data_IF_939688253343
#
_entry.id   IF_939688253343
#
_cell.length_a   1.000
_cell.length_b   1.000
_cell.length_c   1.000
_cell.angle_alpha   90.00
_cell.angle_beta   90.00
_cell.angle_gamma   90.00
#
_symmetry.space_group_name_H-M   'P 1'
#
loop_
_entity.id
_entity.type
_entity.pdbx_description
1 polymer ?
#
# COMPACT_ATOMS: atom_id res chain seq x y z
N UNK A 1 -16.17 8.20 -7.14
CA UNK A 1 -15.05 7.84 -7.40
C UNK A 1 -15.31 6.18 -8.02
N UNK A 2 -14.57 5.85 -8.90
CA UNK A 2 -14.53 4.08 -8.72
C UNK A 2 -13.31 3.94 -8.79
N UNK A 3 -12.99 3.17 -7.59
CA UNK A 3 -11.94 3.09 -7.26
C UNK A 3 -11.79 1.35 -7.05
N UNK A 4 -10.28 0.70 -7.01
CA UNK A 4 -9.83 -0.67 -6.99
C UNK A 4 -9.07 -0.24 -5.41
N UNK A 5 -9.36 -1.46 -4.52
CA UNK A 5 -8.73 -1.60 -3.53
C UNK A 5 -7.95 -2.84 -3.23
N UNK A 6 -6.92 -3.08 -4.03
CA UNK A 6 -5.87 -4.33 -3.33
C UNK A 6 -6.07 -4.48 -2.01
N UNK A 7 -5.88 -5.56 -1.50
CA UNK A 7 -5.66 -5.96 0.49
C UNK A 7 -7.24 -5.39 1.07
N UNK A 8 -8.74 -5.13 0.68
CA UNK A 8 -9.46 -4.65 1.48
C UNK A 8 -9.76 -5.57 2.81
N UNK A 9 -9.33 -6.90 2.80
CA UNK A 9 -9.71 -7.73 3.76
C UNK A 9 -8.69 -7.93 4.79
N UNK A 10 -7.82 -6.66 4.56
CA UNK A 10 -6.76 -6.64 5.91
C UNK A 10 -7.27 -5.61 6.69
N UNK A 11 -6.42 -5.96 7.86
CA UNK A 11 -7.10 -4.76 9.12
C UNK A 11 -7.23 -3.04 8.40
N UNK A 12 -6.05 -2.60 7.72
CA UNK A 12 -6.15 -1.32 7.81
C UNK A 12 -7.13 -1.03 6.24
N UNK A 13 -6.97 -2.36 5.21
CA UNK A 13 -7.39 -2.29 3.92
C UNK A 13 -9.31 -2.00 4.22
N UNK A 14 -9.74 -2.81 5.70
CA UNK A 14 -11.38 -2.79 6.14
C UNK A 14 -11.50 -1.30 6.40
N UNK A 15 -10.48 -0.62 7.06
CA UNK A 15 -11.07 0.80 7.63
C UNK A 15 -10.73 1.48 6.32
N UNK A 16 -9.77 1.11 5.36
CA UNK A 16 -9.91 1.99 3.93
C UNK A 16 -11.27 2.04 3.47
N UNK A 17 -11.61 0.55 3.55
CA UNK A 17 -12.69 0.58 2.38
C UNK A 17 -14.52 1.06 3.64
N UNK A 18 -14.16 0.97 4.82
CA UNK A 18 -15.28 1.59 5.22
C UNK A 18 -15.52 3.03 5.06
N UNK A 19 -14.27 3.70 4.98
CA UNK A 19 -14.25 5.32 4.76
C UNK A 19 -14.24 5.58 3.44
N UNK A 20 -13.82 5.00 2.27
CA UNK A 20 -14.08 5.48 0.95
C UNK A 20 -15.45 5.22 0.68
N UNK A 21 -15.99 3.81 0.53
CA UNK A 21 -17.52 3.26 0.23
C UNK A 21 -18.39 4.53 0.67
N UNK A 22 -18.42 5.32 1.80
CA UNK A 22 -19.16 6.64 1.81
C UNK A 22 -19.47 7.05 0.93
N UNK A 23 -18.50 7.27 0.01
CA UNK A 23 -18.72 8.29 -0.87
C UNK A 23 -18.51 7.93 -2.40
N UNK A 24 -17.89 6.29 -2.60
CA UNK A 24 -17.27 6.37 -3.85
C UNK A 24 -17.80 4.91 -3.91
N UNK A 25 -17.69 4.30 -5.16
CA UNK A 25 -17.53 2.92 -5.69
C UNK A 25 -16.38 2.22 -5.50
N UNK A 26 -16.48 1.07 -4.90
CA UNK A 26 -14.93 0.30 -4.58
C UNK A 26 -14.79 -1.05 -5.38
N UNK A 27 -13.85 -1.45 -5.92
CA UNK A 27 -14.06 -2.86 -6.16
C UNK A 27 -12.97 -3.10 -5.70
N UNK A 28 -13.38 -4.74 -4.74
CA UNK A 28 -12.21 -5.23 -3.96
C UNK A 28 -11.78 -6.16 -4.24
N UNK A 29 -10.17 -6.19 -4.07
CA UNK A 29 -9.00 -7.15 -4.57
C UNK A 29 -8.15 -7.95 -3.89
N UNK A 30 -8.30 -9.69 -3.89
CA UNK A 30 -6.99 -10.11 -3.29
C UNK A 30 -6.90 -11.27 -4.06
N UNK A 31 -6.12 -12.74 -3.18
CA UNK A 31 -5.86 -13.46 -3.91
C UNK A 31 -7.12 -14.29 -3.77
N UNK A 32 -7.55 -14.75 -2.90
CA UNK A 32 -8.69 -15.76 -2.94
C UNK A 32 -9.95 -14.97 -2.52
N UNK A 33 -10.10 -13.68 -2.52
CA UNK A 33 -11.40 -12.96 -1.64
C UNK A 33 -11.89 -11.83 -2.82
N UNK A 34 -12.48 -11.27 -2.66
CA UNK A 34 -12.64 -9.65 -3.09
C UNK A 34 -13.78 -9.77 -4.55
N UNK A 35 -14.36 -8.82 -5.15
CA UNK A 35 -14.91 -8.69 -6.15
C UNK A 35 -14.06 -9.49 -7.56
N UNK A 36 -12.57 -9.20 -6.98
CA UNK A 36 -11.86 -9.57 -8.35
C UNK A 36 -10.54 -10.47 -7.34
N UNK A 37 -9.94 -11.23 -8.20
CA UNK A 37 -8.72 -11.89 -8.24
C UNK A 37 -7.71 -11.44 -8.17
N UNK A 38 -6.19 -11.34 -7.91
CA UNK A 38 -4.95 -11.20 -8.78
C UNK A 38 -3.98 -11.21 -7.82
N UNK A 39 -2.82 -11.69 -8.13
CA UNK A 39 -1.65 -11.75 -7.06
C UNK A 39 -0.60 -10.92 -7.55
N UNK A 40 -0.30 -10.00 -6.87
CA UNK A 40 0.53 -8.48 -6.75
C UNK A 40 1.97 -8.99 -7.02
N UNK A 41 2.02 -10.06 -6.69
CA UNK A 41 3.54 -11.13 -7.00
C UNK A 41 3.21 -11.30 -8.53
N UNK A 42 2.99 -11.54 -9.37
CA UNK A 42 2.53 -11.65 -10.60
C UNK A 42 2.50 -10.43 -11.82
N UNK A 43 2.87 -9.85 -12.59
CA UNK A 43 2.62 -8.70 -13.10
C UNK A 43 1.67 -9.24 -14.23
N UNK A 44 1.61 -10.44 -14.46
CA UNK A 44 0.38 -10.63 -15.75
C UNK A 44 -0.54 -10.92 -15.35
N UNK A 45 -0.62 -11.39 -13.88
CA UNK A 45 -2.15 -10.94 -13.03
C UNK A 45 -2.55 -10.43 -13.13
N UNK A 46 -1.44 -8.96 -12.37
CA UNK A 46 -2.01 -7.81 -12.03
C UNK A 46 -2.87 -7.43 -13.61
N UNK A 47 -2.30 -7.42 -14.57
CA UNK A 47 -2.50 -6.76 -15.74
C UNK A 47 -3.86 -7.63 -16.46
N UNK A 48 -3.82 -8.74 -16.49
CA UNK A 48 -5.54 -9.51 -16.35
C UNK A 48 -6.20 -9.00 -15.63
N UNK A 49 -6.09 -8.88 -14.35
CA UNK A 49 -6.91 -8.18 -13.55
C UNK A 49 -7.52 -6.84 -13.71
N UNK A 50 -6.76 -5.84 -14.50
CA UNK A 50 -7.08 -4.84 -15.06
C UNK A 50 -7.92 -4.28 -16.24
N UNK A 51 -7.29 -5.50 -17.21
CA UNK A 51 -8.29 -5.54 -18.51
C UNK A 51 -9.47 -5.62 -18.25
N UNK A 52 -9.64 -6.64 -16.90
CA UNK A 52 -11.30 -6.47 -16.57
C UNK A 52 -11.78 -4.76 -16.17
N UNK A 53 -10.99 -4.26 -15.81
CA UNK A 53 -11.47 -3.09 -14.98
C UNK A 53 -11.20 -1.68 -16.51
N UNK A 54 -11.65 -0.54 -16.20
CA UNK A 54 -11.90 0.57 -17.58
C UNK A 54 -11.88 1.41 -16.14
N UNK A 55 -11.84 2.80 -16.82
CA UNK A 55 -12.56 4.03 -16.42
C UNK A 55 -12.38 4.14 -14.76
N UNK A 56 -11.02 4.13 -14.20
CA UNK A 56 -10.87 3.83 -12.76
C UNK A 56 -10.48 5.44 -12.32
N UNK A 57 -10.94 5.81 -11.32
CA UNK A 57 -10.24 6.99 -10.65
C UNK A 57 -9.26 6.70 -9.89
N UNK A 58 -9.40 6.05 -9.27
CA UNK A 58 -7.61 5.39 -8.47
C UNK A 58 -7.62 4.22 -7.92
N UNK A 59 -6.71 3.73 -7.80
CA UNK A 59 -6.55 2.79 -7.49
C UNK A 59 -5.54 2.65 -5.52
N UNK A 60 -6.32 2.16 -4.93
CA UNK A 60 -5.67 1.83 -3.70
C UNK A 60 -4.74 0.39 -3.43
N UNK A 61 -3.30 0.35 -2.67
CA UNK A 61 -2.92 -0.78 -2.24
C UNK A 61 -2.27 -0.51 -0.85
N UNK A 62 -3.13 -1.72 0.19
CA UNK A 62 -2.64 -1.64 0.99
C UNK A 62 -2.49 -3.45 1.79
N UNK A 63 -1.48 -4.00 0.73
CA UNK A 63 -1.81 -5.16 1.14
C UNK A 63 0.09 -5.07 0.92
N UNK A 64 0.47 -6.54 1.47
CA UNK A 64 1.83 -6.31 0.84
C UNK A 64 2.66 -7.33 2.56
N UNK A 65 3.64 -8.46 2.22
CA UNK A 65 3.82 -8.74 3.79
C UNK A 65 5.61 -9.23 3.73
N UNK A 66 6.07 -8.89 4.27
CA UNK A 66 7.71 -8.59 5.11
C UNK A 66 7.58 -9.73 6.10
N UNK A 67 9.04 -10.11 5.93
CA UNK A 67 9.66 -11.28 7.16
C UNK A 67 10.25 -9.58 8.08
N UNK A 68 9.69 -10.59 9.52
CA UNK A 68 10.41 -9.97 10.56
C UNK A 68 11.52 -10.94 11.38
N UNK A 69 12.52 -10.55 11.29
CA UNK A 69 13.73 -11.56 12.36
C UNK A 69 14.60 -11.29 13.03
N UNK A 70 15.56 -11.77 13.68
CA UNK A 70 16.70 -11.40 14.45
C UNK A 70 18.28 -11.28 13.40
N UNK A 71 19.15 -10.36 13.18
CA UNK A 71 19.48 -9.97 12.46
C UNK A 71 20.99 -11.14 12.02
N UNK A 72 21.28 -12.01 13.45
CA UNK A 72 21.75 -13.00 12.79
C UNK A 72 21.29 -14.28 11.52
N UNK A 73 20.07 -14.14 11.68
CA UNK A 73 18.84 -15.44 10.81
C UNK A 73 18.61 -14.95 9.72
N UNK A 74 18.81 -13.38 9.35
CA UNK A 74 18.46 -12.72 7.83
C UNK A 74 18.98 -13.55 6.77
N UNK A 75 18.61 -14.11 5.81
CA UNK A 75 19.21 -14.33 4.59
C UNK A 75 18.66 -13.36 3.18
N UNK A 76 19.18 -13.87 1.67
CA UNK A 76 18.60 -13.55 1.21
C UNK A 76 17.21 -13.35 0.86
N UNK A 77 16.74 -14.95 1.04
CA UNK A 77 15.53 -15.28 0.70
C UNK A 77 14.37 -14.80 1.44
N UNK A 78 14.71 -14.41 2.83
CA UNK A 78 14.39 -13.78 3.79
C UNK A 78 13.60 -12.25 3.50
N UNK A 79 14.50 -11.87 3.19
CA UNK A 79 14.36 -10.64 2.25
C UNK A 79 13.89 -10.45 1.36
N UNK A 80 13.83 -11.55 0.22
CA UNK A 80 12.78 -11.43 -1.16
C UNK A 80 11.51 -11.56 -0.62
N UNK A 81 10.81 -11.96 0.46
CA UNK A 81 9.48 -12.17 0.64
C UNK A 81 8.84 -11.22 0.53
N UNK A 82 9.99 -9.57 1.21
CA UNK A 82 9.42 -8.18 1.53
C UNK A 82 9.34 -7.74 -0.17
N UNK A 83 10.94 -8.57 -0.57
CA UNK A 83 11.00 -7.20 -2.25
C UNK A 83 9.98 -7.72 -3.36
N UNK A 84 9.80 -8.96 -2.87
CA UNK A 84 8.90 -9.75 -3.74
C UNK A 84 7.01 -9.49 -3.95
N UNK A 85 7.03 -9.32 -2.50
CA UNK A 85 5.41 -9.21 -2.19
C UNK A 85 5.05 -7.89 -2.10
N UNK A 86 5.65 -6.94 -1.10
CA UNK A 86 5.65 -5.60 -1.00
C UNK A 86 5.90 -5.02 -1.87
N UNK A 87 7.47 -5.08 -2.00
CA UNK A 87 8.14 -3.94 -2.78
C UNK A 87 7.42 -4.41 -4.45
N UNK A 88 7.97 -5.22 -5.05
CA UNK A 88 7.45 -5.39 -6.11
C UNK A 88 6.36 -5.64 -6.50
N UNK A 89 5.00 -5.93 -5.57
CA UNK A 89 3.93 -6.34 -5.85
C UNK A 89 3.16 -5.06 -5.88
N UNK A 90 3.44 -3.91 -5.28
CA UNK A 90 3.18 -2.67 -4.91
C UNK A 90 3.62 -1.41 -6.75
N UNK A 91 4.85 -2.26 -6.93
CA UNK A 91 5.35 -1.63 -8.08
C UNK A 91 4.75 -1.72 -9.60
N UNK A 92 4.50 -3.36 -9.59
CA UNK A 92 3.72 -4.06 -10.51
C UNK A 92 1.85 -3.66 -10.51
N UNK A 93 1.85 -2.99 -9.10
CA UNK A 93 0.32 -2.82 -9.09
C UNK A 93 0.22 -1.27 -10.38
N UNK A 94 1.28 -0.20 -9.99
CA UNK A 94 1.34 0.96 -10.76
C UNK A 94 1.53 0.91 -12.15
N UNK A 95 2.90 -0.17 -12.49
CA UNK A 95 3.06 -0.01 -14.07
C UNK A 95 1.65 -0.79 -14.49
N UNK A 96 0.73 -2.10 -14.08
CA UNK A 96 -0.17 -2.78 -14.90
C UNK A 96 -1.55 -1.60 -15.07
N UNK A 97 -1.62 -1.01 -13.93
CA UNK A 97 -2.89 0.08 -14.11
C UNK A 97 -3.25 1.44 -14.65
N UNK A 98 -1.67 1.85 -14.66
CA UNK A 98 -2.12 3.35 -15.77
C UNK A 98 -2.64 3.23 -16.70
N UNK A 99 -2.58 2.40 -17.75
CA UNK A 99 -3.90 2.67 -18.51
C UNK A 99 -5.09 2.20 -18.14
N UNK A 100 -5.26 1.71 -17.17
CA UNK A 100 -6.96 1.40 -16.55
C UNK A 100 -7.46 2.97 -16.15
N UNK A 101 -6.61 3.62 -15.27
CA UNK A 101 -6.64 5.35 -15.09
C UNK A 101 -7.40 6.26 -15.56
N UNK A 102 -8.52 7.14 -15.43
CA UNK A 102 -8.53 8.34 -16.12
C UNK A 102 -7.52 9.13 -16.18
N UNK A 103 -7.86 10.23 -16.86
CA UNK A 103 -6.57 11.37 -17.00
C UNK A 103 -6.28 11.96 -15.62
N UNK A 104 -5.94 12.35 -14.89
CA UNK A 104 -5.33 12.97 -13.48
C UNK A 104 -6.07 11.87 -12.58
N UNK A 105 -5.70 10.96 -12.57
CA UNK A 105 -6.79 9.35 -11.57
C UNK A 105 -5.34 9.57 -10.95
N UNK A 106 -5.48 9.03 -9.56
CA UNK A 106 -4.33 8.61 -8.57
C UNK A 106 -4.03 7.08 -8.12
N UNK A 107 -2.71 6.55 -7.74
CA UNK A 107 -2.26 5.68 -6.72
C UNK A 107 -2.10 6.06 -5.41
N UNK A 108 -2.40 5.09 -4.43
CA UNK A 108 -2.12 5.44 -2.87
C UNK A 108 -1.41 3.98 -2.53
N UNK A 109 -0.12 3.97 -2.40
CA UNK A 109 0.78 3.15 -2.26
C UNK A 109 0.64 3.13 -0.91
N UNK A 110 1.27 1.67 0.28
CA UNK A 110 1.54 1.67 2.01
C UNK A 110 3.06 1.19 1.93
N UNK A 111 3.65 2.38 3.00
CA UNK A 111 4.59 2.03 3.34
C UNK A 111 4.50 1.68 4.88
N UNK A 112 5.28 2.89 5.91
CA UNK A 112 4.81 2.26 6.82
C UNK A 112 6.26 2.98 7.84
N UNK A 113 6.05 3.11 9.35
CA UNK A 113 7.10 4.16 10.14
C UNK A 113 8.35 3.56 9.96
N UNK A 114 8.60 2.52 9.47
CA UNK A 114 9.70 1.71 10.11
C UNK A 114 10.80 2.01 9.02
N UNK A 115 10.53 2.93 7.55
CA UNK A 115 11.14 3.63 7.13
C UNK A 115 12.46 4.74 7.55
N UNK A 116 11.83 5.04 8.71
CA UNK A 116 12.18 6.60 9.15
C UNK A 116 13.00 6.15 10.75
N UNK A 117 11.56 4.99 11.38
CA UNK A 117 12.17 4.69 13.00
C UNK A 117 11.69 3.47 12.95
N UNK A 118 12.92 2.89 12.73
CA UNK A 118 13.15 1.00 12.82
C UNK A 118 13.02 0.22 13.86
N UNK A 119 12.81 -0.61 14.19
CA UNK A 119 12.30 -1.27 15.01
C UNK A 119 13.38 -2.94 15.52
N UNK A 120 13.77 -3.17 16.24
CA UNK A 120 14.81 -4.61 16.59
C UNK A 120 13.55 -5.81 15.75
N UNK A 121 14.21 -6.32 14.58
CA UNK A 121 13.64 -7.77 14.18
C UNK A 121 13.06 -6.73 12.65
N UNK A 122 13.11 -5.39 12.44
CA UNK A 122 12.26 -4.62 11.80
C UNK A 122 13.28 -4.52 10.16
N UNK A 123 14.09 -5.02 10.15
CA UNK A 123 15.31 -4.58 9.11
C UNK A 123 14.88 -5.11 7.68
N UNK A 124 13.95 -5.89 7.35
CA UNK A 124 13.42 -6.44 6.11
C UNK A 124 12.16 -4.96 5.43
N UNK A 125 11.38 -5.07 6.72
CA UNK A 125 10.07 -4.08 6.67
C UNK A 125 10.80 -2.63 6.24
N UNK A 126 12.21 -1.99 7.18
CA UNK A 126 12.65 -1.16 6.79
C UNK A 126 12.95 -0.35 5.42
N UNK A 127 13.86 -1.82 5.35
CA UNK A 127 14.55 -1.95 3.17
C UNK A 127 13.18 -1.35 2.39
N UNK A 128 11.96 -2.48 2.60
CA UNK A 128 11.26 -2.34 1.71
C UNK A 128 9.98 -0.99 1.67
N UNK A 129 9.88 0.05 2.91
CA UNK A 129 9.65 0.93 2.88
C UNK A 129 9.93 1.93 2.56
N UNK A 130 11.40 2.03 3.11
CA UNK A 130 11.82 3.05 2.32
C UNK A 130 12.18 2.92 0.82
N UNK A 131 12.71 1.99 0.23
CA UNK A 131 12.55 1.58 -1.02
C UNK A 131 11.13 2.16 -1.85
N UNK A 132 9.86 1.65 -1.37
CA UNK A 132 8.76 2.35 -1.76
C UNK A 132 8.73 3.83 -1.74
N UNK A 133 8.72 4.22 -0.68
CA UNK A 133 8.50 5.84 -0.71
C UNK A 133 9.60 6.48 -1.43
N UNK A 134 10.84 6.24 -1.59
CA UNK A 134 11.72 6.48 -2.94
C UNK A 134 11.22 6.38 -4.26
N UNK A 135 10.63 5.18 -4.37
CA UNK A 135 9.73 4.81 -5.57
C UNK A 135 8.82 5.71 -6.08
N UNK A 136 8.00 5.94 -5.08
CA UNK A 136 6.82 7.41 -5.08
C UNK A 136 6.94 8.40 -5.29
N UNK A 137 8.30 9.17 -4.82
CA UNK A 137 9.04 10.30 -5.05
C UNK A 137 9.14 10.38 -6.85
N UNK A 138 10.12 9.56 -7.36
CA UNK A 138 10.55 9.28 -8.24
C UNK A 138 9.62 9.09 -9.58
N UNK A 139 8.53 7.71 -9.01
CA UNK A 139 7.28 8.26 -10.12
C UNK A 139 6.19 9.35 -10.33
N UNK A 140 6.19 10.07 -9.68
CA UNK A 140 5.51 11.31 -9.38
C UNK A 140 5.90 12.05 -10.39
N UNK A 141 6.84 12.58 -11.13
CA UNK A 141 7.65 12.59 -11.91
C UNK A 141 7.38 12.27 -13.29
N UNK A 142 7.37 11.22 -13.30
CA UNK A 142 7.68 10.40 -14.40
C UNK A 142 5.85 9.91 -15.16
N UNK A 143 5.31 9.51 -14.15
CA UNK A 143 4.08 9.39 -14.99
C UNK A 143 2.80 10.53 -15.61
N UNK A 144 2.71 10.07 -16.53
CA UNK A 144 1.55 10.35 -17.85
C UNK A 144 0.53 10.52 -17.87
N UNK A 145 0.08 11.53 -18.38
CA UNK A 145 -1.53 12.12 -18.01
C UNK A 145 -1.87 12.79 -17.00
N UNK A 146 -0.99 13.54 -15.95
CA UNK A 146 -1.12 14.25 -15.02
C UNK A 146 -1.98 13.24 -14.18
N UNK A 147 -1.28 11.75 -14.38
CA UNK A 147 -1.99 10.93 -13.08
C UNK A 147 -1.01 10.99 -11.58
N UNK A 148 -1.52 10.78 -10.46
CA UNK A 148 -0.85 10.95 -9.28
C UNK A 148 -0.45 10.18 -8.48
N UNK A 149 0.54 9.85 -7.41
CA UNK A 149 1.23 8.37 -7.08
C UNK A 149 1.52 9.34 -5.30
N UNK A 150 0.91 8.96 -4.35
CA UNK A 150 1.12 9.11 -3.12
C UNK A 150 1.58 7.95 -2.39
N UNK A 151 1.82 8.01 -1.08
CA UNK A 151 1.92 6.71 -0.26
C UNK A 151 1.61 7.22 1.37
N UNK A 152 1.01 6.24 1.73
CA UNK A 152 0.60 6.06 3.31
C UNK A 152 1.79 5.51 3.90
N UNK A 153 2.12 6.47 5.26
CA UNK A 153 3.70 5.53 5.85
C UNK A 153 2.63 5.63 7.72
N UNK A 154 1.93 4.79 8.06
CA UNK A 154 1.44 4.54 9.37
C UNK A 154 2.40 4.15 10.07
N UNK A 155 2.25 4.37 11.85
CA UNK A 155 2.63 3.32 12.78
C UNK A 155 1.91 2.63 12.93
N UNK A 156 2.25 2.01 14.18
CA UNK A 156 1.63 0.68 14.49
C UNK A 156 0.27 0.82 14.71
N UNK A 157 -0.58 0.03 13.88
CA UNK A 157 -2.23 0.06 13.98
C UNK A 157 -2.64 -0.67 15.36
N UNK A 158 -3.89 0.31 16.01
CA UNK A 158 -3.99 0.20 17.37
C UNK A 158 -4.48 -1.47 17.32
N UNK A 159 -5.10 -1.62 16.20
CA UNK A 159 -6.02 -3.19 16.19
C UNK A 159 -5.48 -3.91 15.87
N UNK A 160 -3.70 -4.08 15.79
CA UNK A 160 -2.56 -5.00 15.47
C UNK A 160 -1.57 -4.73 16.98
N UNK A 161 -1.89 -4.25 17.70
CA UNK A 161 -1.20 -4.15 18.81
C UNK A 161 -1.31 -5.54 19.97
N UNK A 162 -2.10 -6.33 19.86
CA UNK A 162 -1.90 -7.70 20.37
C UNK A 162 -1.15 -8.59 19.94
N UNK A 163 -1.03 -8.59 18.53
CA UNK A 163 -0.04 -9.33 17.71
C UNK A 163 1.58 -8.47 17.71
N UNK A 164 1.73 -7.39 17.54
CA UNK A 164 3.13 -6.21 17.29
C UNK A 164 3.46 -6.00 18.38
N UNK A 165 2.48 -5.48 19.40
CA UNK A 165 2.75 -4.00 20.08
C UNK A 165 4.12 -4.59 21.31
N UNK A 166 4.45 -5.68 21.37
CA UNK A 166 5.32 -5.99 21.97
C UNK A 166 7.04 -5.80 21.40
N UNK A 167 6.92 -5.26 20.09
CA UNK A 167 8.11 -5.13 18.91
C UNK A 167 8.28 -3.40 18.83
N UNK A 168 7.14 -2.73 19.26
CA UNK A 168 7.12 -1.32 19.16
C UNK A 168 7.34 -0.72 20.51
N UNK A 169 7.93 -0.71 21.07
CA UNK A 169 8.00 0.18 22.66
C UNK A 169 8.54 1.28 22.79
N UNK A 170 7.39 2.41 23.10
CA UNK A 170 7.39 4.12 22.89
C UNK A 170 6.80 4.06 21.88
N UNK A 171 6.19 3.62 21.32
CA UNK A 171 5.44 3.83 20.03
C UNK A 171 4.20 4.36 20.23
N UNK A 172 3.28 5.10 19.98
CA UNK A 172 2.04 5.38 20.15
C UNK A 172 1.06 4.53 18.81
N UNK A 173 0.11 3.59 19.58
CA UNK A 173 -0.50 3.04 18.41
C UNK A 173 -1.63 4.21 18.01
N UNK A 174 -1.88 3.94 16.32
CA UNK A 174 -2.58 4.84 15.68
C UNK A 174 -4.37 3.74 14.90
N UNK A 175 -5.21 4.22 15.98
CA UNK A 175 -6.65 3.40 14.83
C UNK A 175 -6.63 3.54 13.51
N UNK A 176 -6.85 2.34 12.97
CA UNK A 176 -6.68 2.27 11.71
C UNK A 176 -7.51 3.38 10.77
N UNK A 177 -8.77 3.37 11.44
CA UNK A 177 -9.70 5.04 10.92
C UNK A 177 -9.06 6.23 10.70
N UNK A 178 -8.28 6.49 10.97
CA UNK A 178 -7.34 7.36 11.44
C UNK A 178 -6.70 7.33 10.35
N UNK A 179 -5.98 6.52 10.09
CA UNK A 179 -5.07 6.05 8.95
C UNK A 179 -5.94 6.22 7.63
N UNK A 180 -7.15 5.46 7.67
CA UNK A 180 -7.81 5.46 6.21
C UNK A 180 -7.71 7.29 5.55
N UNK A 181 -8.92 8.19 6.65
CA UNK A 181 -8.34 9.25 6.48
C UNK A 181 -7.41 9.74 5.50
N UNK A 182 -5.57 9.36 6.01
CA UNK A 182 -4.59 9.05 4.59
C UNK A 182 -4.78 9.16 3.23
N UNK A 183 -5.52 7.64 3.34
CA UNK A 183 -6.12 7.55 2.21
C UNK A 183 -7.04 8.14 1.32
N UNK A 184 -7.83 8.54 1.92
CA UNK A 184 -8.88 9.84 1.37
C UNK A 184 -8.70 10.70 1.23
N UNK A 185 -7.46 11.48 1.75
CA UNK A 185 -6.90 13.32 1.30
C UNK A 185 -6.07 12.44 0.25
N UNK A 186 -4.96 11.17 -0.20
CA UNK A 186 -4.72 10.92 -1.28
C UNK A 186 -5.46 11.06 -2.24
N UNK A 187 -6.46 10.10 -2.70
CA UNK A 187 -7.75 9.72 -3.55
C UNK A 187 -8.21 11.40 -4.08
N UNK A 188 -8.47 11.99 -3.04
CA UNK A 188 -9.83 13.20 -3.29
C UNK A 188 -9.04 14.34 -3.36
N UNK A 189 -7.91 14.46 -2.85
CA UNK A 189 -6.62 15.47 -2.88
C UNK A 189 -6.14 16.02 -4.44
N UNK A 190 -5.12 17.14 -4.41
CA UNK A 190 -4.11 17.02 -5.72
C UNK A 190 -2.78 16.83 -5.78
N UNK A 191 -2.46 16.33 -4.20
CA UNK A 191 -1.30 16.49 -4.46
C UNK A 191 -0.86 15.08 -4.93
N UNK A 192 0.93 14.97 -5.24
CA UNK A 192 1.56 13.89 -5.72
C UNK A 192 2.84 13.67 -5.29
N UNK A 193 3.63 12.70 -4.86
CA UNK A 193 4.64 12.40 -4.57
C UNK A 193 4.91 12.60 -3.01
N UNK A 194 3.92 12.37 -2.33
CA UNK A 194 3.51 12.67 -0.95
C UNK A 194 3.74 11.49 -0.67
N UNK A 195 4.44 11.38 0.81
CA UNK A 195 4.01 10.42 2.23
C UNK A 195 3.48 11.24 3.28
N UNK A 196 2.05 10.24 3.92
CA UNK A 196 1.74 10.68 4.36
C UNK A 196 1.77 9.94 5.68
N UNK A 197 2.41 10.65 6.87
CA UNK A 197 2.91 9.97 7.56
C UNK A 197 1.43 9.93 8.85
N UNK A 198 1.68 9.07 8.95
CA UNK A 198 0.19 8.92 10.49
C UNK A 198 0.73 8.16 11.49
N UNK A 199 1.24 9.23 12.41
CA UNK A 199 2.23 8.15 13.92
C UNK A 199 1.66 9.20 15.20
#
# INVERSE_FOLDING_TARGET
>A
MKIVLIGANGTLGNAIAAELTRRHSLVSVGRESGDLRGDMRDLQSVRALFQKTSKLDAVVCAAGSVHFGPWGELTPEKFDVGLRDKLMGQVNVVLAAQDALVDGGSFTLTSGILSEDPIRLGVCASLVNGALESFVRAAAIELPRGLRINIVSPTLLQESVPAYGPYFPGYKPVPAADVALAYRKSVEGRQTGQIYKVW
#
